data_IF_880369893058
#
_entry.id   IF_880369893058
#
_cell.length_a   1.000
_cell.length_b   1.000
_cell.length_c   1.000
_cell.angle_alpha   90.00
_cell.angle_beta   90.00
_cell.angle_gamma   90.00
#
_symmetry.space_group_name_H-M   'P 1'
#
loop_
_entity.id
_entity.type
_entity.pdbx_description
1 polymer ?
#
# COMPACT_ATOMS: atom_id res chain seq x y z
N UNK A 1 -1.94 -9.93 -9.70
CA UNK A 1 -3.31 -8.63 -9.27
C UNK A 1 -3.69 -8.77 -7.87
N UNK A 2 -3.22 -7.35 -7.79
CA UNK A 2 -4.15 -6.79 -6.43
C UNK A 2 -5.54 -6.81 -7.04
N UNK A 3 -6.44 -7.75 -6.87
CA UNK A 3 -7.75 -7.82 -7.19
C UNK A 3 -8.76 -6.93 -5.98
N UNK A 4 -9.19 -5.46 -6.42
CA UNK A 4 -10.23 -4.58 -5.81
C UNK A 4 -11.72 -5.43 -5.13
N UNK A 5 -11.68 -5.65 -4.04
CA UNK A 5 -12.60 -6.00 -3.23
C UNK A 5 -13.79 -4.94 -3.76
N UNK A 6 -14.39 -5.31 -4.83
CA UNK A 6 -15.80 -5.27 -5.28
C UNK A 6 -16.36 -6.52 -5.40
N UNK A 7 -16.11 -7.48 -5.89
CA UNK A 7 -17.43 -8.19 -5.81
C UNK A 7 -17.03 -9.81 -4.77
N UNK A 8 -17.83 -9.81 -3.72
CA UNK A 8 -18.16 -11.21 -3.54
C UNK A 8 -18.66 -10.83 -1.42
N UNK A 9 -18.19 -9.75 -0.96
CA UNK A 9 -18.99 -9.36 0.48
C UNK A 9 -20.70 -9.08 0.16
N UNK A 10 -20.72 -10.00 1.45
CA UNK A 10 -22.51 -9.36 1.68
C UNK A 10 -22.97 -8.38 2.00
N UNK A 11 -23.49 -6.86 0.91
CA UNK A 11 -23.70 -6.41 0.58
C UNK A 11 -24.60 -4.81 1.89
N UNK A 12 -24.66 -6.14 2.40
CA UNK A 12 -25.24 -5.56 4.13
C UNK A 12 -24.76 -5.64 5.27
N UNK A 13 -23.52 -5.52 5.23
CA UNK A 13 -22.72 -5.58 6.99
C UNK A 13 -22.05 -4.86 6.64
N UNK A 14 -21.71 -3.74 7.31
CA UNK A 14 -20.76 -2.02 7.45
C UNK A 14 -19.82 -2.91 7.76
N UNK A 15 -18.68 -2.53 6.95
CA UNK A 15 -17.07 -2.33 7.18
C UNK A 15 -16.75 -1.97 8.35
N UNK A 16 -15.72 -3.16 9.17
CA UNK A 16 -15.82 -2.86 10.88
C UNK A 16 -14.65 -1.42 10.47
N UNK A 17 -14.62 -0.74 11.69
CA UNK A 17 -13.57 0.20 12.29
C UNK A 17 -12.82 0.24 12.38
N UNK A 18 -11.08 0.25 12.28
CA UNK A 18 -9.81 0.08 12.24
C UNK A 18 -9.96 1.25 13.82
N UNK A 19 -9.86 0.42 15.13
CA UNK A 19 -9.17 1.15 15.94
C UNK A 19 -8.36 1.54 16.51
N UNK A 20 -7.04 1.68 15.64
CA UNK A 20 -5.53 1.77 15.29
C UNK A 20 -5.06 3.27 15.33
N UNK A 21 -6.57 3.66 14.78
CA UNK A 21 -6.27 5.19 14.21
C UNK A 21 -6.06 5.94 15.44
N UNK A 22 -4.65 6.66 15.58
CA UNK A 22 -4.27 7.74 16.94
C UNK A 22 -3.68 8.78 16.21
N UNK A 23 -3.97 9.96 17.27
CA UNK A 23 -3.27 10.73 16.89
C UNK A 23 -1.94 11.07 17.87
N UNK A 24 -1.28 10.48 18.15
CA UNK A 24 0.04 9.93 19.15
C UNK A 24 0.66 9.10 17.64
N UNK A 25 2.03 9.93 17.75
CA UNK A 25 3.15 9.65 16.86
C UNK A 25 3.68 7.84 17.73
N UNK A 26 3.69 7.23 17.20
CA UNK A 26 4.12 5.46 17.06
C UNK A 26 5.78 5.84 17.43
N UNK A 27 6.12 5.52 18.09
CA UNK A 27 7.66 5.81 18.00
C UNK A 27 8.27 4.09 18.51
N UNK A 28 8.63 3.02 17.41
CA UNK A 28 9.37 2.01 17.18
C UNK A 28 10.55 1.87 18.20
N UNK A 29 11.40 2.65 18.23
CA UNK A 29 12.56 2.73 19.18
C UNK A 29 11.71 2.37 20.35
N UNK A 30 10.99 3.13 21.14
CA UNK A 30 10.48 2.95 22.81
C UNK A 30 9.84 1.76 22.67
N UNK A 31 9.68 0.84 21.62
CA UNK A 31 9.29 -0.81 21.28
C UNK A 31 10.25 -1.23 20.97
N UNK A 32 11.37 -1.06 21.19
CA UNK A 32 12.83 -2.32 20.67
C UNK A 32 12.65 -2.37 19.44
N UNK A 33 11.96 -1.57 18.57
CA UNK A 33 12.86 -1.79 17.04
C UNK A 33 13.90 -1.37 17.15
N UNK A 34 14.16 -1.31 16.01
CA UNK A 34 15.83 -0.77 15.47
C UNK A 34 16.02 -0.47 13.78
N UNK A 35 15.91 0.14 13.41
CA UNK A 35 15.92 0.54 12.09
C UNK A 35 17.08 -0.21 11.15
N UNK A 36 16.34 -0.77 10.53
CA UNK A 36 16.90 -2.21 9.51
C UNK A 36 17.39 -1.54 7.61
N UNK A 37 16.02 -0.68 7.56
CA UNK A 37 15.87 -0.41 6.29
C UNK A 37 15.24 1.05 6.09
N UNK A 38 15.55 1.62 5.49
CA UNK A 38 14.61 3.76 5.23
C UNK A 38 14.88 3.98 3.73
N UNK A 39 13.97 5.07 3.31
CA UNK A 39 14.53 5.46 2.17
C UNK A 39 14.01 7.16 2.65
N UNK A 40 14.57 7.75 2.92
CA UNK A 40 13.89 9.43 3.07
C UNK A 40 14.20 10.48 2.02
N UNK A 41 14.07 9.08 0.39
CA UNK A 41 13.93 10.14 -0.72
C UNK A 41 14.82 11.81 -0.93
N UNK A 42 16.26 11.33 -0.37
CA UNK A 42 16.69 13.12 -0.49
C UNK A 42 17.92 13.01 -1.79
N UNK A 43 17.87 12.16 -2.74
CA UNK A 43 18.26 11.86 -3.61
C UNK A 43 17.93 12.40 -5.16
N UNK A 44 18.26 13.28 -6.23
CA UNK A 44 17.71 13.78 -7.08
C UNK A 44 16.63 12.91 -8.30
N UNK A 45 16.83 11.25 -8.28
CA UNK A 45 16.49 10.25 -9.08
C UNK A 45 16.40 8.84 -7.97
N UNK A 46 15.19 8.48 -8.57
CA UNK A 46 15.06 6.68 -7.74
C UNK A 46 16.04 6.23 -7.60
N UNK A 47 16.29 5.46 -6.43
CA UNK A 47 17.21 4.84 -5.81
C UNK A 47 16.91 3.25 -6.37
N UNK A 48 17.89 3.01 -7.73
CA UNK A 48 17.35 1.84 -7.81
C UNK A 48 18.07 0.52 -7.29
N UNK A 49 18.81 1.05 -6.71
CA UNK A 49 19.35 -0.25 -5.61
C UNK A 49 18.29 -0.47 -4.48
N UNK A 50 17.99 0.00 -4.31
CA UNK A 50 16.69 0.10 -3.61
C UNK A 50 15.44 -0.37 -4.08
N UNK A 51 14.86 0.64 -5.02
CA UNK A 51 13.56 0.53 -5.31
C UNK A 51 13.41 -0.09 -7.08
N UNK A 52 12.92 -0.88 -7.22
CA UNK A 52 12.49 -1.39 -9.08
C UNK A 52 10.94 -0.73 -9.10
N UNK A 53 10.57 -0.70 -10.57
CA UNK A 53 9.51 -0.43 -11.32
C UNK A 53 8.69 -1.49 -11.07
N UNK A 54 7.37 -1.31 -10.29
CA UNK A 54 7.12 -2.01 -10.39
C UNK A 54 5.25 -2.74 -11.61
N UNK A 55 5.34 -3.84 -11.96
CA UNK A 55 4.78 -4.51 -13.12
C UNK A 55 4.13 -3.11 -14.28
N UNK A 56 5.62 -2.88 -14.80
CA UNK A 56 5.69 -1.74 -15.87
C UNK A 56 4.96 -2.07 -17.09
N UNK A 57 3.97 -1.89 -17.97
CA UNK A 57 2.97 -2.66 -18.67
C UNK A 57 1.39 -1.99 -18.04
N UNK A 58 0.93 -2.50 -19.32
CA UNK A 58 -0.49 -2.62 -19.18
C UNK A 58 -1.07 -3.56 -17.23
N UNK A 59 -1.92 -2.95 -17.32
CA UNK A 59 -2.30 -2.63 -15.62
C UNK A 59 -4.23 -2.00 -15.58
N UNK A 60 -4.88 -3.21 -15.49
CA UNK A 60 -6.55 -2.54 -15.58
C UNK A 60 -7.05 -2.06 -16.64
N UNK A 61 -7.12 -1.07 -16.57
CA UNK A 61 -7.67 0.20 -17.36
C UNK A 61 -6.61 1.09 -17.79
N UNK A 62 -5.22 1.01 -17.18
CA UNK A 62 -4.34 1.85 -17.83
C UNK A 62 -3.32 0.87 -18.28
N UNK A 63 -1.82 1.84 -17.53
CA UNK A 63 -0.36 1.15 -17.47
C UNK A 63 -0.02 1.97 -16.50
N UNK A 64 0.93 0.79 -15.81
CA UNK A 64 2.09 1.54 -15.27
C UNK A 64 3.54 1.50 -16.22
N UNK A 65 3.52 3.23 -16.06
CA UNK A 65 4.61 3.65 -16.53
C UNK A 65 5.89 4.96 -15.58
N UNK A 66 6.99 3.66 -15.61
CA UNK A 66 7.93 4.42 -15.26
C UNK A 66 8.20 5.98 -15.13
N UNK A 67 7.72 6.95 -16.06
CA UNK A 67 7.84 8.21 -16.39
C UNK A 67 6.82 9.10 -15.48
N UNK A 68 6.14 8.00 -14.72
CA UNK A 68 5.13 8.65 -13.31
C UNK A 68 5.78 8.24 -12.53
N UNK A 69 6.85 8.06 -12.39
CA UNK A 69 7.64 8.16 -10.41
C UNK A 69 8.90 8.98 -10.78
N UNK A 70 8.91 9.91 -9.84
CA UNK A 70 9.93 11.13 -10.00
C UNK A 70 10.38 10.82 -8.62
N UNK A 71 11.36 10.99 -8.09
CA UNK A 71 12.05 11.58 -7.03
C UNK A 71 12.07 13.81 -6.87
N UNK A 72 11.70 14.39 -5.92
CA UNK A 72 11.69 15.82 -5.96
C UNK A 72 11.77 16.30 -4.34
N UNK A 73 12.75 17.33 -3.74
CA UNK A 73 12.80 17.78 -2.65
C UNK A 73 11.97 16.85 -1.64
N UNK A 74 13.08 15.73 -1.54
CA UNK A 74 12.97 14.88 -0.71
C UNK A 74 11.39 13.94 -0.51
N UNK A 75 10.74 13.90 -1.89
CA UNK A 75 9.71 13.08 -1.77
C UNK A 75 10.23 11.96 -2.84
N UNK A 76 9.32 11.27 -3.03
CA UNK A 76 8.46 10.44 -3.78
C UNK A 76 7.54 10.50 -4.55
N UNK A 77 7.05 10.97 -5.60
CA UNK A 77 6.26 11.69 -6.35
C UNK A 77 5.35 10.20 -7.29
N UNK A 78 5.01 9.58 -6.91
CA UNK A 78 3.41 8.52 -7.36
C UNK A 78 2.54 9.45 -8.58
N UNK A 79 3.09 9.68 -9.61
CA UNK A 79 2.06 10.54 -10.55
C UNK A 79 1.09 9.55 -10.96
N UNK A 80 0.25 10.06 -11.75
CA UNK A 80 -0.36 10.01 -12.88
C UNK A 80 -0.63 10.58 -14.03
N UNK A 81 -1.39 10.48 -15.42
CA UNK A 81 -1.50 10.96 -16.37
C UNK A 81 -2.47 10.38 -16.94
N UNK A 82 -2.74 10.97 -17.89
CA UNK A 82 -3.70 10.75 -19.19
C UNK A 82 -3.08 10.98 -20.38
N UNK A 83 -2.49 10.13 -21.13
CA UNK A 83 -1.94 9.78 -22.27
C UNK A 83 -2.76 9.12 -23.61
N UNK A 84 -3.42 10.37 -24.66
CA UNK A 84 -4.03 9.51 -25.73
C UNK A 84 -5.56 9.07 -24.47
N UNK A 85 -6.01 7.90 -25.26
CA UNK A 85 -7.16 6.96 -24.63
C UNK A 85 -6.62 5.71 -23.06
N UNK A 86 -5.07 6.60 -22.39
CA UNK A 86 -5.18 5.73 -21.42
C UNK A 86 -4.61 6.18 -20.46
N UNK A 87 -4.98 5.51 -18.91
CA UNK A 87 -4.46 6.24 -17.69
C UNK A 87 -3.04 5.35 -17.50
N UNK A 88 -1.80 6.30 -17.00
CA UNK A 88 -0.45 6.49 -17.17
C UNK A 88 -0.49 6.34 -15.13
N UNK A 89 0.20 4.98 -14.89
CA UNK A 89 0.25 5.51 -13.19
C UNK A 89 1.61 4.89 -12.55
N UNK A 90 2.24 5.50 -11.77
CA UNK A 90 3.37 5.23 -11.09
C UNK A 90 3.05 3.80 -9.93
N UNK A 91 4.11 3.11 -10.16
CA UNK A 91 4.24 2.22 -9.39
C UNK A 91 6.04 1.55 -8.61
N UNK A 92 6.55 1.71 -7.55
CA UNK A 92 7.68 0.99 -7.69
C UNK A 92 7.07 -0.05 -6.18
N UNK A 93 8.47 -0.93 -5.75
CA UNK A 93 8.39 -1.68 -4.95
C UNK A 93 9.86 -2.32 -4.21
N UNK A 94 10.00 -3.31 -3.51
CA UNK A 94 11.24 -3.58 -3.46
C UNK A 94 11.38 -4.99 -3.62
N UNK A 95 10.54 -5.56 -4.41
CA UNK A 95 11.12 -6.71 -5.20
C UNK A 95 12.43 -7.10 -5.69
N UNK A 96 12.82 -8.17 -4.64
CA UNK A 96 14.20 -8.12 -5.38
C UNK A 96 15.55 -7.76 -4.97
N UNK A 97 15.03 -6.65 -4.46
CA UNK A 97 16.13 -5.39 -3.05
C UNK A 97 15.83 -6.06 -1.66
N UNK A 98 15.01 -5.45 -1.28
CA UNK A 98 14.71 -5.80 0.20
C UNK A 98 13.32 -6.53 0.67
N UNK A 99 13.24 -7.42 1.08
CA UNK A 99 12.02 -8.62 1.48
C UNK A 99 12.00 -8.62 3.29
N UNK A 100 11.44 -8.84 3.97
CA UNK A 100 11.53 -9.25 5.51
C UNK A 100 10.14 -9.47 5.81
N UNK A 101 10.54 -9.98 6.92
CA UNK A 101 9.44 -10.95 7.70
C UNK A 101 9.23 -10.40 9.25
N UNK A 102 8.06 -9.88 9.45
CA UNK A 102 8.02 -8.93 10.69
C UNK A 102 8.31 -7.98 10.72
N UNK A 103 8.48 -6.59 11.89
CA UNK A 103 8.78 -5.43 12.29
C UNK A 103 7.97 -4.86 12.20
N UNK A 104 8.11 -3.16 12.21
CA UNK A 104 7.31 -2.41 12.08
C UNK A 104 7.51 -1.50 10.80
N UNK A 105 6.33 -1.35 10.06
CA UNK A 105 6.81 -0.34 8.53
C UNK A 105 5.89 0.72 8.43
N UNK A 106 6.38 1.65 7.70
CA UNK A 106 6.01 3.04 7.99
C UNK A 106 6.56 4.16 6.49
N UNK A 107 4.88 4.41 6.42
CA UNK A 107 5.30 5.52 5.36
C UNK A 107 4.86 6.59 5.77
N UNK A 108 5.38 8.08 5.40
CA UNK A 108 5.01 8.82 5.56
C UNK A 108 4.37 9.63 4.14
N UNK A 109 3.05 9.77 4.04
CA UNK A 109 2.52 10.23 2.53
C UNK A 109 1.42 10.72 3.27
N UNK A 110 1.15 11.75 1.86
CA UNK A 110 0.06 13.04 1.23
C UNK A 110 -0.84 12.60 0.29
N UNK A 111 -1.96 12.23 0.56
CA UNK A 111 -2.74 11.55 -0.66
C UNK A 111 -3.32 12.51 -1.62
N UNK A 112 -3.75 12.02 -2.85
CA UNK A 112 -4.33 13.14 -3.83
C UNK A 112 -5.79 13.45 -3.27
N UNK A 113 -5.82 15.06 -3.96
CA UNK A 113 -7.29 15.59 -3.99
C UNK A 113 -8.21 15.30 -4.54
N UNK A 114 -8.06 14.11 -5.71
CA UNK A 114 -8.75 14.22 -7.22
C UNK A 114 -9.04 12.86 -7.12
N UNK A 115 -10.48 12.69 -7.23
CA UNK A 115 -11.01 11.68 -7.89
C UNK A 115 -10.54 10.48 -9.32
N UNK A 116 -10.57 9.25 -9.14
CA UNK A 116 -10.02 8.19 -9.88
C UNK A 116 -8.63 7.66 -9.83
N UNK A 117 -7.42 7.90 -9.20
CA UNK A 117 -6.27 7.24 -8.58
C UNK A 117 -7.00 6.61 -7.46
N UNK A 118 -6.06 5.12 -6.97
CA UNK A 118 -5.66 4.38 -6.09
C UNK A 118 -4.62 4.56 -5.57
N UNK A 119 -4.40 5.37 -4.92
CA UNK A 119 -3.09 5.20 -3.68
C UNK A 119 -3.11 4.07 -2.78
N UNK A 120 -1.40 3.01 -2.67
CA UNK A 120 -1.84 2.49 -1.57
C UNK A 120 -0.35 2.04 -1.04
N UNK A 121 -0.44 1.61 0.16
CA UNK A 121 1.18 1.03 0.80
C UNK A 121 0.53 -0.50 1.43
N UNK A 122 1.56 -0.97 0.80
CA UNK A 122 1.14 -2.55 0.93
C UNK A 122 2.54 -3.26 1.01
N UNK A 123 2.53 -4.78 1.06
CA UNK A 123 3.31 -5.18 1.65
C UNK A 123 2.80 -6.79 0.69
N UNK A 124 3.98 -7.49 0.24
CA UNK A 124 3.29 -8.36 -0.68
C UNK A 124 4.25 -9.78 -0.54
N UNK A 125 3.60 -10.80 0.16
CA UNK A 125 4.84 -12.29 -0.46
C UNK A 125 4.89 -12.56 -1.64
N UNK A 126 5.97 -12.78 -2.09
CA UNK A 126 6.90 -13.39 -3.66
C UNK A 126 6.33 -14.78 -3.92
N UNK A 127 5.62 -15.16 -3.05
CA UNK A 127 5.10 -17.02 -3.21
C UNK A 127 3.51 -16.98 -2.93
N UNK A 128 3.15 -15.81 -2.79
CA UNK A 128 1.44 -15.29 -2.98
C UNK A 128 0.41 -16.44 -3.62
N UNK A 129 0.90 -16.42 -4.81
CA UNK A 129 0.45 -16.93 -6.39
C UNK A 129 0.87 -18.52 -6.17
N UNK A 130 1.73 -19.22 -5.21
CA UNK A 130 2.24 -20.39 -5.43
C UNK A 130 1.35 -21.84 -4.79
N UNK A 131 -0.03 -21.07 -3.62
CA UNK A 131 -0.72 -22.18 -3.47
C UNK A 131 -2.04 -21.14 -2.22
N UNK A 132 -2.39 -21.73 -1.66
CA UNK A 132 -3.82 -21.48 -1.27
C UNK A 132 -3.59 -21.12 0.71
N UNK A 133 -1.95 -21.60 1.09
CA UNK A 133 -2.31 -21.55 2.61
C UNK A 133 -1.39 -20.54 2.77
N UNK A 134 -1.61 -19.12 3.48
CA UNK A 134 -1.07 -17.82 4.16
C UNK A 134 0.01 -18.41 4.79
N UNK A 135 -0.02 -19.74 5.28
CA UNK A 135 1.16 -19.83 6.49
C UNK A 135 2.45 -20.19 5.74
N UNK A 136 2.14 -20.71 4.52
CA UNK A 136 3.24 -21.18 3.61
C UNK A 136 3.48 -20.16 2.51
N UNK A 137 2.64 -19.94 1.90
CA UNK A 137 2.81 -18.97 0.71
C UNK A 137 2.70 -17.03 0.83
N UNK A 138 2.42 -17.27 2.30
CA UNK A 138 2.33 -15.56 2.94
C UNK A 138 0.50 -15.30 2.15
N UNK A 139 0.90 -13.63 2.57
CA UNK A 139 -0.15 -13.02 2.37
C UNK A 139 0.24 -11.44 1.67
N UNK A 140 -0.86 -10.81 1.28
CA UNK A 140 -0.65 -9.48 0.92
C UNK A 140 -1.43 -8.56 2.17
N UNK A 141 -0.82 -7.47 2.39
CA UNK A 141 -1.74 -6.68 3.75
C UNK A 141 -1.22 -5.01 3.24
N UNK A 142 -2.75 -5.08 2.91
CA UNK A 142 -2.85 -3.57 2.64
C UNK A 142 -2.67 -2.42 3.74
N UNK A 143 -1.91 -2.03 3.77
CA UNK A 143 -1.08 -0.79 5.23
C UNK A 143 -2.53 0.14 5.17
N UNK A 144 -2.54 0.33 3.51
CA UNK A 144 -3.56 1.71 3.40
C UNK A 144 -3.94 1.49 2.01
N UNK A 145 -4.86 1.17 1.74
CA UNK A 145 -5.43 1.79 0.45
C UNK A 145 -6.47 3.19 0.18
N UNK A 146 -6.42 3.91 -0.82
CA UNK A 146 -7.03 5.56 -0.71
C UNK A 146 -7.44 5.64 -1.96
N UNK A 147 -8.84 6.13 -1.92
CA UNK A 147 -9.55 6.67 -3.19
C UNK A 147 -10.87 7.45 -2.74
N UNK A 148 -10.10 8.92 -3.30
CA UNK A 148 -11.21 10.01 -2.75
C UNK A 148 -12.40 9.79 -3.09
N UNK A 149 -13.02 9.17 -4.15
CA UNK A 149 -14.53 8.92 -4.30
C UNK A 149 -15.53 8.48 -3.33
N UNK A 150 -14.52 7.92 -2.06
CA UNK A 150 -14.84 7.67 -0.72
C UNK A 150 -14.89 8.10 0.83
N UNK A 151 -14.57 9.70 -0.08
CA UNK A 151 -14.10 10.48 1.45
C UNK A 151 -12.65 10.68 1.72
N UNK A 152 -12.80 10.95 2.83
CA UNK A 152 -11.36 11.08 3.79
C UNK A 152 -11.46 9.88 4.69
N UNK A 153 -11.67 8.35 3.71
CA UNK A 153 -11.82 7.37 4.36
C UNK A 153 -10.37 6.51 3.64
N UNK A 154 -9.66 5.31 4.12
CA UNK A 154 -8.94 4.63 3.93
C UNK A 154 -9.17 3.20 4.20
N UNK A 155 -8.70 2.14 3.54
CA UNK A 155 -9.11 0.98 3.90
C UNK A 155 -8.28 0.34 3.92
N UNK A 156 -7.88 -0.97 4.94
CA UNK A 156 -7.17 -2.03 5.59
C UNK A 156 -7.75 -3.42 5.06
N UNK A 157 -6.34 -4.19 4.14
CA UNK A 157 -7.15 -5.69 4.28
C UNK A 157 -5.91 -6.75 3.57
N UNK A 158 -6.42 -7.81 3.88
CA UNK A 158 -5.71 -9.24 3.92
C UNK A 158 -5.77 -9.58 3.00
N UNK A 159 -4.74 -9.55 2.26
CA UNK A 159 -5.04 -11.08 0.72
C UNK A 159 -4.66 -12.32 0.75
N UNK A 160 -5.11 -13.62 0.02
CA UNK A 160 -4.34 -14.63 -0.04
C UNK A 160 -4.92 -15.90 -0.94
N UNK A 161 -3.91 -16.91 -0.98
CA UNK A 161 -4.83 -17.68 -2.01
C UNK A 161 -4.70 -16.71 -3.51
N UNK A 162 -3.50 -15.97 -3.92
CA UNK A 162 -3.96 -15.32 -5.34
C UNK A 162 -4.23 -16.49 -6.81
N UNK A 163 -5.46 -16.72 -6.73
CA UNK A 163 -5.87 -17.58 -8.05
C UNK A 163 -7.27 -17.72 -8.33
N UNK A 164 -8.31 -18.74 -8.74
CA UNK A 164 -9.15 -19.05 -8.40
C UNK A 164 -9.98 -19.29 -6.60
N UNK A 165 -8.92 -19.28 -6.37
CA UNK A 165 -9.38 -19.48 -4.72
C UNK A 165 -9.15 -18.27 -3.54
N UNK A 166 -9.32 -17.30 -4.26
CA UNK A 166 -8.63 -16.09 -3.84
C UNK A 166 -9.54 -15.38 -2.82
N UNK A 167 -8.98 -15.35 -1.32
CA UNK A 167 -9.36 -14.91 0.12
C UNK A 167 -8.86 -13.93 0.33
N UNK A 168 -9.69 -12.85 0.85
CA UNK A 168 -9.53 -11.87 1.70
C UNK A 168 -10.29 -11.64 3.17
N UNK A 169 -9.64 -10.89 4.15
CA UNK A 169 -10.35 -10.70 5.53
C UNK A 169 -9.98 -9.37 5.65
N UNK A 170 -10.93 -8.57 6.66
CA UNK A 170 -11.18 -7.01 6.43
C UNK A 170 -11.61 -6.66 5.25
N UNK A 171 -12.22 -5.31 5.63
CA UNK A 171 -12.07 -3.95 4.77
C UNK A 171 -11.83 -3.00 6.05
N UNK A 172 -11.12 -3.43 6.63
CA UNK A 172 -11.13 -1.78 7.84
C UNK A 172 -11.20 -0.43 7.58
N UNK A 173 -12.30 0.24 8.02
CA UNK A 173 -12.06 1.27 7.88
C UNK A 173 -11.59 2.54 8.64
N UNK A 174 -10.57 3.32 8.41
CA UNK A 174 -10.04 4.85 8.95
C UNK A 174 -10.33 5.75 8.14
N UNK A 175 -11.10 6.77 8.91
CA UNK A 175 -12.17 7.58 8.77
C UNK A 175 -10.99 8.86 9.25
N UNK A 176 -10.46 10.19 8.62
CA UNK A 176 -10.07 10.86 9.30
C UNK A 176 -10.08 12.34 8.37
N UNK A 177 -10.66 13.31 9.27
CA UNK A 177 -11.19 14.78 8.06
C UNK A 177 -9.81 15.09 7.93
N UNK A 178 -9.88 15.64 6.51
CA UNK A 178 -8.86 16.20 5.88
C UNK A 178 -7.60 15.63 5.42
N UNK A 179 -8.04 13.90 5.59
CA UNK A 179 -7.24 13.08 5.22
C UNK A 179 -5.97 13.19 3.97
N UNK A 180 -6.62 13.68 3.10
CA UNK A 180 -5.93 15.00 1.55
C UNK A 180 -5.28 15.80 1.81
N UNK A 181 -5.15 16.57 2.95
CA UNK A 181 -4.43 17.97 3.05
C UNK A 181 -3.31 18.25 3.71
N UNK A 182 -2.54 17.14 4.27
CA UNK A 182 -1.49 17.30 4.30
C UNK A 182 -0.85 15.58 4.55
N UNK A 183 0.42 15.31 4.88
CA UNK A 183 1.18 14.43 5.20
C UNK A 183 0.72 13.42 6.49
N UNK A 184 0.71 12.29 6.55
CA UNK A 184 -0.04 11.07 7.61
C UNK A 184 1.17 10.30 7.63
N UNK A 185 0.98 9.58 8.89
CA UNK A 185 1.89 8.82 8.71
C UNK A 185 1.19 7.28 8.86
N UNK A 186 1.63 6.28 7.97
CA UNK A 186 0.98 5.11 7.95
C UNK A 186 1.97 4.03 8.35
N UNK A 187 1.06 3.14 9.21
CA UNK A 187 2.36 2.33 10.02
C UNK A 187 1.69 0.90 9.83
N UNK A 188 2.26 -0.36 10.45
CA UNK A 188 1.71 -1.11 10.53
C UNK A 188 2.95 -1.92 11.17
N UNK A 189 2.11 -2.33 12.64
CA UNK A 189 3.17 -2.99 13.42
C UNK A 189 3.28 -5.08 12.93
N UNK A 190 3.79 -5.42 12.59
CA UNK A 190 3.87 -7.34 11.88
C UNK A 190 4.15 -7.75 12.97
N UNK A 191 3.77 -8.72 13.63
CA UNK A 191 4.40 -9.50 14.85
C UNK A 191 4.23 -11.15 13.82
N UNK A 192 4.72 -12.23 14.84
CA UNK A 192 4.12 -13.41 14.58
C UNK A 192 2.95 -13.87 14.58
N UNK A 193 1.99 -12.96 15.57
CA UNK A 193 1.07 -13.89 16.56
C UNK A 193 -0.19 -12.51 15.43
N UNK A 194 0.09 -11.46 15.60
CA UNK A 194 -0.99 -10.20 14.85
C UNK A 194 -0.32 -9.49 14.15
N UNK A 195 -0.89 -8.56 13.36
CA UNK A 195 -1.17 -7.66 12.42
C UNK A 195 -1.73 -6.38 13.32
N UNK A 196 -0.75 -5.32 13.67
CA UNK A 196 -1.59 -3.94 14.23
C UNK A 196 -1.37 -2.85 13.06
#
# INVERSE_FOLDING_TARGET
>A
MASGCVNKLNKNTPSPQNSALSQEVFSPEKNSYKLVWEDNFDGITLDTTKWIHRGTGPRRIGYNDPSMVKVSDGDLLLMYDIKKDSIMAGAVGTQDTYQTTYGYFECRARMQKSQGPWAAFWLQSPQISKGEDPGKFGAEIDIFEYMKEYGDTMTHALHWAYGPNQKSSGRLLSTLEGLSDGFHTFGLEWTPEKYI
#
